data_IF_814510280828
#
_entry.id   IF_814510280828
#
_cell.length_a   1.000
_cell.length_b   1.000
_cell.length_c   1.000
_cell.angle_alpha   90.00
_cell.angle_beta   90.00
_cell.angle_gamma   90.00
#
_symmetry.space_group_name_H-M   'P 1'
#
loop_
_entity.id
_entity.type
_entity.pdbx_description
1 polymer ?
#
# COMPACT_ATOMS: atom_id res chain seq x y z
N UNK A 1 -1.80 -2.72 23.21
CA UNK A 1 -0.36 -3.02 22.58
C UNK A 1 0.10 -2.02 22.58
N UNK A 2 1.74 -2.64 22.50
CA UNK A 2 2.77 -1.90 22.46
C UNK A 2 3.28 -1.87 21.05
N UNK A 3 3.55 -0.68 20.31
CA UNK A 3 4.07 -0.85 19.29
C UNK A 3 4.78 0.36 19.24
N UNK A 4 5.93 -0.04 18.39
CA UNK A 4 7.35 0.63 18.85
C UNK A 4 7.72 0.95 17.02
N UNK A 5 8.13 1.75 16.81
CA UNK A 5 8.77 2.52 15.64
C UNK A 5 10.30 2.92 15.70
N UNK A 6 11.16 2.06 14.90
CA UNK A 6 12.14 1.77 15.11
C UNK A 6 12.75 3.20 13.94
N UNK A 7 13.29 3.69 14.43
CA UNK A 7 13.79 5.22 13.47
C UNK A 7 15.47 5.52 13.63
N UNK A 8 15.86 6.43 12.67
CA UNK A 8 17.39 6.28 12.74
C UNK A 8 17.54 7.95 12.00
N UNK A 9 18.79 8.18 12.23
CA UNK A 9 18.78 9.58 11.58
C UNK A 9 18.63 9.36 10.20
N UNK A 10 17.79 10.79 9.68
CA UNK A 10 17.60 11.00 8.03
C UNK A 10 16.83 9.86 7.62
N UNK A 11 15.64 9.30 8.75
CA UNK A 11 14.57 8.54 8.61
C UNK A 11 13.33 9.59 8.23
N UNK A 12 12.58 8.73 7.02
CA UNK A 12 11.37 9.34 6.44
C UNK A 12 10.29 10.03 6.99
N UNK A 13 9.91 11.47 6.89
CA UNK A 13 8.65 11.86 7.61
C UNK A 13 7.46 11.24 7.35
N UNK A 14 7.63 10.65 6.72
CA UNK A 14 6.14 9.72 5.86
C UNK A 14 6.11 8.41 6.61
N UNK A 15 7.21 7.96 7.17
CA UNK A 15 7.01 7.24 8.19
C UNK A 15 6.76 7.04 9.76
N UNK A 16 6.71 8.82 10.07
CA UNK A 16 5.69 9.17 11.35
C UNK A 16 4.12 9.36 10.95
N UNK A 17 4.08 9.82 9.79
CA UNK A 17 2.56 9.71 9.50
C UNK A 17 2.03 8.17 9.05
N UNK A 18 2.37 6.88 9.05
CA UNK A 18 2.23 5.90 9.43
C UNK A 18 1.69 5.49 11.20
N UNK A 19 2.52 6.57 11.49
CA UNK A 19 1.93 6.09 13.33
C UNK A 19 0.32 6.43 13.16
N UNK A 20 0.23 7.56 12.73
CA UNK A 20 -0.89 8.46 12.30
C UNK A 20 -2.48 7.49 12.87
N UNK A 21 -2.44 6.00 11.74
CA UNK A 21 -2.98 5.00 11.72
C UNK A 21 -3.19 4.30 13.00
N UNK A 22 -2.69 4.06 13.84
CA UNK A 22 -2.79 3.76 15.14
C UNK A 22 -2.90 4.87 16.19
N UNK A 23 -2.54 5.72 16.18
CA UNK A 23 -3.55 7.28 16.82
C UNK A 23 -4.88 6.80 16.49
N UNK A 24 -5.61 7.27 15.66
CA UNK A 24 -7.01 7.33 14.89
C UNK A 24 -7.63 5.73 15.35
N UNK A 25 -7.05 4.51 15.56
CA UNK A 25 -7.28 3.11 15.89
C UNK A 25 -8.03 3.81 17.42
N UNK A 26 -7.10 4.33 18.23
CA UNK A 26 -7.42 4.55 19.81
C UNK A 26 -8.50 5.41 19.87
N UNK A 27 -8.64 6.22 18.98
CA UNK A 27 -9.74 7.15 18.44
C UNK A 27 -11.58 6.97 18.26
N UNK A 28 -10.77 5.94 17.32
CA UNK A 28 -12.04 4.81 17.00
C UNK A 28 -12.54 4.05 17.97
N UNK A 29 -11.77 3.85 18.54
CA UNK A 29 -11.98 2.42 19.69
C UNK A 29 -12.77 2.94 21.29
N UNK A 30 -12.05 4.51 21.26
CA UNK A 30 -12.31 5.12 22.41
C UNK A 30 -11.47 4.56 23.86
N UNK A 31 -10.35 3.62 23.37
CA UNK A 31 -9.40 3.40 24.17
C UNK A 31 -8.11 3.68 23.83
N UNK A 32 -6.83 3.47 24.86
CA UNK A 32 -5.58 3.30 24.17
C UNK A 32 -5.45 2.21 24.02
N UNK A 33 -5.76 1.64 23.11
CA UNK A 33 -5.52 0.38 21.96
C UNK A 33 -4.23 -0.16 21.76
N UNK A 34 -3.56 0.82 21.29
CA UNK A 34 -2.19 0.86 20.93
C UNK A 34 -1.24 1.92 21.95
N UNK A 35 0.06 1.51 22.62
CA UNK A 35 0.26 2.69 23.04
C UNK A 35 2.08 2.95 22.07
N UNK A 36 2.13 3.96 21.35
CA UNK A 36 2.60 4.38 20.07
C UNK A 36 4.63 4.79 21.08
N UNK A 37 5.43 4.20 20.49
CA UNK A 37 6.53 4.67 20.91
C UNK A 37 7.92 4.94 19.65
N UNK A 38 8.20 5.90 19.99
CA UNK A 38 9.56 6.00 19.01
C UNK A 38 10.65 5.85 19.61
N UNK A 39 11.66 4.65 18.59
CA UNK A 39 12.53 4.03 19.31
C UNK A 39 14.07 4.29 18.37
N UNK A 40 15.09 4.33 18.91
CA UNK A 40 15.97 5.50 18.84
C UNK A 40 17.39 4.18 19.45
N UNK A 41 18.43 3.80 18.55
CA UNK A 41 19.66 3.08 19.08
C UNK A 41 19.82 3.69 20.64
N UNK A 42 20.04 5.20 20.45
CA UNK A 42 20.44 6.08 21.89
C UNK A 42 19.54 6.93 22.33
N UNK A 43 18.19 6.85 22.01
CA UNK A 43 17.42 7.55 22.34
C UNK A 43 17.47 9.25 21.97
N UNK A 44 16.77 9.95 22.47
CA UNK A 44 16.85 11.36 22.82
C UNK A 44 16.54 12.05 20.98
N UNK A 45 16.72 12.97 20.71
CA UNK A 45 16.24 14.15 19.60
C UNK A 45 16.88 13.31 18.56
N UNK A 46 15.94 12.78 17.04
CA UNK A 46 16.32 12.30 15.56
C UNK A 46 15.67 13.15 14.96
N UNK A 47 16.27 13.78 13.91
CA UNK A 47 16.00 14.59 12.62
C UNK A 47 16.19 13.70 11.76
N UNK A 48 14.82 14.25 11.13
CA UNK A 48 14.41 13.37 9.67
C UNK A 48 15.02 14.00 8.27
N UNK A 49 14.74 13.50 7.14
CA UNK A 49 15.34 13.99 6.58
C UNK A 49 14.94 14.98 6.04
N UNK A 50 13.25 15.44 6.52
CA UNK A 50 12.56 16.63 5.86
C UNK A 50 13.37 17.72 7.08
N UNK A 51 14.08 17.78 8.01
CA UNK A 51 14.51 18.50 8.70
C UNK A 51 14.04 18.58 9.92
N UNK A 52 12.46 17.99 10.27
CA UNK A 52 11.73 17.66 11.43
C UNK A 52 12.70 17.28 11.98
N UNK A 53 12.43 17.62 13.75
CA UNK A 53 13.43 16.85 15.44
C UNK A 53 12.48 16.33 16.37
N UNK A 54 12.16 14.92 16.49
CA UNK A 54 11.61 14.75 17.30
C UNK A 54 12.35 13.50 18.18
N UNK A 55 11.77 13.69 19.65
CA UNK A 55 12.23 12.50 20.80
C UNK A 55 11.82 11.09 20.56
N UNK A 56 12.60 10.55 21.33
CA UNK A 56 12.76 8.97 20.70
C UNK A 56 13.40 8.30 21.86
N UNK A 57 12.91 6.98 22.55
CA UNK A 57 13.50 6.35 23.72
C UNK A 57 14.63 5.69 22.71
N UNK A 58 15.21 4.97 23.77
CA UNK A 58 15.94 4.15 23.93
C UNK A 58 15.74 2.82 23.35
N UNK A 59 16.13 2.03 22.57
CA UNK A 59 16.09 0.30 22.07
C UNK A 59 16.12 -0.05 23.38
N UNK A 60 15.46 -0.59 24.14
CA UNK A 60 15.49 -1.84 25.30
C UNK A 60 15.12 -3.12 24.99
N UNK A 61 14.99 -4.03 25.93
CA UNK A 61 14.30 -5.24 25.90
C UNK A 61 13.26 -5.78 26.59
N UNK A 62 12.79 -4.53 26.71
CA UNK A 62 11.10 -4.14 26.92
C UNK A 62 10.57 -5.03 25.95
N UNK A 63 8.99 -5.67 26.41
CA UNK A 63 7.88 -6.14 25.34
C UNK A 63 7.45 -5.24 24.46
N UNK A 64 7.24 -5.95 23.19
CA UNK A 64 6.42 -4.41 22.04
C UNK A 64 6.21 -6.08 21.57
N UNK A 65 4.39 -5.32 20.57
CA UNK A 65 3.70 -6.55 20.38
C UNK A 65 3.75 -6.12 19.08
N UNK A 66 4.06 -5.09 18.17
CA UNK A 66 4.38 -4.82 16.64
C UNK A 66 5.66 -3.93 16.57
N UNK A 67 7.06 -4.52 16.39
CA UNK A 67 7.94 -3.71 15.97
C UNK A 67 7.93 -3.09 14.63
N UNK A 68 8.23 -2.04 14.13
CA UNK A 68 7.83 -1.11 12.84
C UNK A 68 9.26 -0.74 12.69
N UNK A 69 10.51 -1.33 11.39
CA UNK A 69 10.98 -0.65 10.80
C UNK A 69 11.20 0.45 9.59
N UNK A 70 11.38 1.61 10.31
CA UNK A 70 10.88 3.06 9.08
C UNK A 70 11.82 2.86 8.16
N UNK A 71 11.68 3.50 6.97
CA UNK A 71 12.40 3.47 6.10
C UNK A 71 13.43 5.10 5.90
N UNK A 72 14.62 4.69 5.40
CA UNK A 72 15.23 6.07 5.18
C UNK A 72 15.40 6.11 3.37
N UNK A 73 15.52 7.42 3.40
CA UNK A 73 15.72 7.36 1.38
C UNK A 73 16.70 7.21 0.66
N UNK A 74 18.19 6.88 1.69
CA UNK A 74 19.27 6.22 1.26
C UNK A 74 19.47 5.36 2.34
N UNK A 75 18.95 4.02 1.99
CA UNK A 75 19.30 3.09 2.89
C UNK A 75 20.83 2.37 3.29
N UNK A 76 21.20 2.63 4.77
CA UNK A 76 22.81 3.09 5.01
C UNK A 76 22.74 1.39 5.91
N UNK A 77 23.85 0.44 5.99
CA UNK A 77 24.16 -0.47 6.86
C UNK A 77 23.83 -0.12 8.30
N UNK A 78 23.69 -0.77 9.08
CA UNK A 78 22.63 -0.93 10.23
C UNK A 78 23.77 -1.02 11.29
N UNK A 79 23.98 0.20 12.76
CA UNK A 79 24.91 -0.96 13.85
C UNK A 79 24.89 -1.88 14.10
N UNK A 80 25.93 -3.19 14.60
CA UNK A 80 25.92 -3.94 15.59
C UNK A 80 24.29 -4.14 16.33
N UNK A 81 24.28 -3.04 16.90
CA UNK A 81 23.13 -2.66 18.50
C UNK A 81 21.91 -3.21 17.68
N UNK A 82 21.68 -2.49 16.18
CA UNK A 82 20.31 -2.32 15.60
C UNK A 82 19.93 -3.83 15.37
N UNK A 83 21.00 -4.37 14.18
CA UNK A 83 21.25 -6.07 14.34
C UNK A 83 20.58 -6.75 15.53
N UNK A 84 21.52 -6.86 16.49
CA UNK A 84 21.21 -7.96 17.57
C UNK A 84 19.87 -7.75 17.96
N UNK A 85 19.39 -6.19 18.01
CA UNK A 85 18.24 -5.89 18.70
C UNK A 85 16.94 -6.09 17.75
N UNK A 86 17.24 -6.33 16.48
CA UNK A 86 16.12 -6.95 15.74
C UNK A 86 16.56 -8.55 15.57
N UNK A 87 17.23 -9.58 15.65
CA UNK A 87 17.35 -10.63 15.95
C UNK A 87 16.55 -11.13 17.37
N UNK A 88 16.61 -10.26 17.84
CA UNK A 88 15.81 -10.37 19.49
C UNK A 88 14.63 -10.50 18.98
N UNK A 89 14.00 -9.35 18.33
CA UNK A 89 12.61 -9.18 18.15
C UNK A 89 11.73 -10.64 17.45
N UNK A 90 11.96 -11.66 17.09
CA UNK A 90 11.42 -12.62 16.97
C UNK A 90 10.67 -13.07 18.25
N UNK A 91 11.56 -13.60 19.10
CA UNK A 91 10.92 -13.78 20.08
C UNK A 91 10.45 -13.14 20.77
N UNK A 92 10.48 -11.61 20.76
CA UNK A 92 10.20 -10.32 21.93
C UNK A 92 8.79 -10.11 21.00
N UNK A 93 8.81 -10.31 20.18
CA UNK A 93 7.62 -9.40 19.59
C UNK A 93 6.74 -10.15 18.97
N UNK A 94 5.33 -9.66 18.46
CA UNK A 94 4.35 -11.16 17.74
C UNK A 94 4.35 -10.89 16.50
N UNK A 95 4.79 -9.67 15.54
CA UNK A 95 5.21 -9.64 14.49
C UNK A 95 6.12 -8.49 14.41
N UNK A 96 6.89 -8.85 13.29
CA UNK A 96 8.25 -7.31 13.08
C UNK A 96 7.24 -6.49 11.65
N UNK A 97 6.96 -5.48 11.49
CA UNK A 97 7.04 -4.77 10.13
C UNK A 97 8.26 -3.86 9.27
N UNK A 98 8.73 -3.75 7.96
CA UNK A 98 9.34 -2.81 7.49
C UNK A 98 8.62 -2.16 6.39
N UNK A 99 8.62 -0.40 6.45
CA UNK A 99 8.70 0.32 5.62
C UNK A 99 9.72 0.84 4.53
N UNK A 100 8.98 0.27 3.61
CA UNK A 100 10.29 1.19 2.19
C UNK A 100 11.60 0.38 2.23
N UNK A 101 12.63 0.93 2.92
CA UNK A 101 14.16 0.59 2.81
C UNK A 101 14.27 -0.33 4.08
N UNK A 102 13.02 0.18 5.62
CA UNK A 102 13.47 -0.53 6.30
C UNK A 102 13.64 -1.85 6.46
N UNK A 103 12.70 -2.39 4.87
CA UNK A 103 13.39 -3.93 4.72
C UNK A 103 14.86 -4.34 4.53
N UNK A 104 15.63 -3.37 4.10
CA UNK A 104 17.24 -3.82 4.44
C UNK A 104 17.61 -4.14 6.01
N UNK A 105 17.22 -3.62 6.94
CA UNK A 105 17.61 -3.25 7.96
C UNK A 105 16.77 -4.70 8.84
N UNK A 106 16.06 -5.12 8.21
CA UNK A 106 16.03 -6.46 8.48
C UNK A 106 16.24 -7.58 7.77
N UNK A 107 16.49 -7.45 6.59
CA UNK A 107 17.51 -8.40 5.79
C UNK A 107 18.98 -8.53 6.62
N UNK A 108 19.73 -7.48 6.99
CA UNK A 108 21.16 -7.37 8.10
C UNK A 108 20.81 -8.30 9.47
N UNK A 109 19.61 -8.30 9.61
CA UNK A 109 19.23 -9.14 10.87
C UNK A 109 19.26 -10.52 10.07
N UNK A 110 18.83 -11.19 9.34
CA UNK A 110 18.26 -12.28 8.59
C UNK A 110 17.38 -12.30 8.89
N UNK A 111 16.61 -11.38 9.25
CA UNK A 111 14.54 -11.56 8.96
C UNK A 111 13.92 -11.84 7.78
N UNK A 112 14.52 -12.17 6.51
CA UNK A 112 13.54 -11.99 5.78
C UNK A 112 14.19 -13.58 4.95
N UNK A 113 15.28 -14.19 5.15
CA UNK A 113 15.50 -15.54 5.06
C UNK A 113 14.61 -16.48 4.50
N UNK A 114 14.19 -16.87 3.25
CA UNK A 114 12.97 -17.54 3.15
C UNK A 114 11.56 -16.87 3.25
N UNK A 115 11.65 -15.46 3.21
CA UNK A 115 10.33 -14.94 3.01
C UNK A 115 9.79 -14.11 1.81
N UNK A 116 8.69 -14.47 1.72
CA UNK A 116 8.08 -13.10 1.10
C UNK A 116 8.15 -11.95 1.39
N UNK A 117 8.26 -11.07 0.61
CA UNK A 117 8.85 -9.76 0.87
C UNK A 117 8.82 -8.95 -0.08
N UNK A 118 8.57 -7.43 0.18
CA UNK A 118 8.36 -6.26 -1.09
C UNK A 118 9.33 -5.33 -0.15
N UNK A 119 9.94 -4.31 -0.82
CA UNK A 119 10.26 -2.85 -0.69
C UNK A 119 9.78 -2.17 -1.50
N UNK A 120 10.37 -0.50 -2.02
CA UNK A 120 10.05 0.22 -2.40
C UNK A 120 10.74 -0.07 -3.73
N UNK A 121 9.70 -0.18 -4.60
CA UNK A 121 10.56 -0.76 -5.90
C UNK A 121 11.80 -0.63 -6.53
N UNK A 122 11.73 0.97 -6.74
CA UNK A 122 13.48 1.67 -6.88
C UNK A 122 14.60 0.65 -6.40
N UNK A 123 14.17 0.39 -5.29
CA UNK A 123 15.25 -0.51 -4.30
C UNK A 123 15.15 -1.96 -4.36
N UNK A 124 13.96 -2.85 -5.04
CA UNK A 124 13.94 -4.42 -4.72
C UNK A 124 14.75 -5.10 -5.44
N UNK A 125 14.96 -4.40 -6.25
CA UNK A 125 16.24 -5.47 -6.99
C UNK A 125 17.59 -5.61 -6.27
N UNK A 126 17.96 -4.40 -5.53
CA UNK A 126 19.39 -4.01 -4.75
C UNK A 126 19.21 -5.02 -3.74
N UNK A 127 17.75 -5.19 -3.19
CA UNK A 127 17.76 -5.93 -1.68
C UNK A 127 17.56 -7.22 -2.10
N UNK A 128 17.14 -7.83 -3.27
CA UNK A 128 16.71 -9.19 -3.87
C UNK A 128 18.30 -9.75 -3.87
N UNK A 129 19.87 -8.80 -4.79
CA UNK A 129 20.69 -8.99 -4.52
C UNK A 129 21.56 -8.91 -3.19
N UNK A 130 21.29 -8.49 -2.31
CA UNK A 130 21.91 -8.29 -0.84
C UNK A 130 21.32 -9.53 -0.23
N UNK A 131 20.07 -10.05 -0.26
CA UNK A 131 19.41 -10.79 0.29
C UNK A 131 18.65 -12.03 -0.70
N UNK A 132 20.01 -13.25 -1.03
CA UNK A 132 19.75 -13.79 -2.27
C UNK A 132 18.75 -14.94 -1.54
N UNK A 133 18.44 -15.29 -0.26
CA UNK A 133 17.04 -16.44 0.21
C UNK A 133 15.82 -15.37 0.42
N UNK A 134 15.42 -14.17 0.54
CA UNK A 134 14.62 -13.50 0.39
C UNK A 134 13.75 -13.76 -0.85
N UNK A 135 12.20 -13.96 -0.82
CA UNK A 135 11.72 -13.37 -1.96
C UNK A 135 11.05 -12.17 -2.62
N UNK A 136 11.65 -11.73 -3.10
CA UNK A 136 11.31 -10.08 -3.60
C UNK A 136 10.27 -10.12 -4.17
N UNK A 137 8.98 -8.90 -4.01
CA UNK A 137 8.36 -9.29 -5.56
C UNK A 137 8.34 -7.63 -5.19
N UNK A 138 8.68 -7.21 -6.67
CA UNK A 138 8.61 -5.72 -6.39
C UNK A 138 7.68 -4.65 -6.75
N UNK A 139 6.63 -5.40 -7.12
CA UNK A 139 5.05 -4.90 -7.76
C UNK A 139 4.47 -4.46 -5.87
N UNK A 140 4.64 -5.20 -4.95
CA UNK A 140 3.40 -5.40 -4.21
C UNK A 140 3.31 -4.17 -2.91
N UNK A 141 2.03 -3.03 -2.64
CA UNK A 141 2.22 -2.26 -2.10
C UNK A 141 2.63 -2.74 -0.49
N UNK A 142 2.20 -3.92 -0.16
CA UNK A 142 2.14 -4.68 1.32
C UNK A 142 2.54 -6.03 1.28
N UNK A 143 3.12 -6.56 2.07
CA UNK A 143 2.84 -8.32 2.16
C UNK A 143 3.05 -8.92 3.51
N UNK A 144 2.31 -10.09 3.71
CA UNK A 144 2.54 -10.42 5.11
C UNK A 144 2.73 -11.94 4.64
N UNK A 145 4.02 -12.07 5.44
CA UNK A 145 4.43 -13.60 5.83
C UNK A 145 4.81 -13.58 6.73
N UNK A 146 3.56 -14.38 7.44
CA UNK A 146 3.66 -14.84 9.26
C UNK A 146 3.97 -13.87 9.78
N UNK A 147 5.08 -14.05 10.73
CA UNK A 147 5.31 -12.66 11.70
C UNK A 147 6.08 -11.61 10.84
N UNK A 148 6.59 -11.57 9.37
CA UNK A 148 7.77 -10.81 8.70
C UNK A 148 6.22 -9.83 7.85
N UNK A 149 5.89 -8.55 8.17
CA UNK A 149 4.90 -7.97 6.95
C UNK A 149 6.09 -6.36 6.56
N UNK A 150 5.86 -6.48 5.18
CA UNK A 150 6.99 -5.37 4.58
C UNK A 150 5.92 -4.72 3.49
N UNK A 151 6.46 -3.49 2.97
CA UNK A 151 5.41 -2.40 2.15
C UNK A 151 6.58 -1.86 1.93
N UNK A 152 6.09 -1.30 0.35
CA UNK A 152 6.90 -0.58 -0.43
C UNK A 152 7.25 0.98 0.11
N UNK A 153 6.13 1.32 1.60
CA UNK A 153 6.08 2.45 2.48
C UNK A 153 5.93 3.69 1.57
N UNK A 154 5.98 5.08 2.43
CA UNK A 154 5.81 6.13 1.70
C UNK A 154 4.34 6.24 1.84
N UNK A 155 3.46 6.39 0.97
CA UNK A 155 1.70 6.08 1.16
C UNK A 155 1.50 4.58 1.53
N UNK A 156 2.24 3.66 1.00
CA UNK A 156 1.89 2.14 0.99
C UNK A 156 2.10 1.90 2.68
N UNK A 157 2.80 2.62 3.43
CA UNK A 157 3.18 2.35 4.84
C UNK A 157 1.44 2.32 5.61
N UNK A 158 1.07 3.48 5.11
CA UNK A 158 -0.40 3.66 5.87
C UNK A 158 -1.53 2.46 5.63
N UNK A 159 -1.35 1.71 4.33
CA UNK A 159 -2.26 0.20 4.12
C UNK A 159 -1.72 -0.73 4.73
N UNK A 160 -0.52 -0.89 5.18
CA UNK A 160 0.56 -1.32 5.86
C UNK A 160 -0.17 -1.29 6.80
N UNK A 161 -0.37 -0.47 7.79
CA UNK A 161 -0.91 0.02 9.02
C UNK A 161 -2.35 -0.30 9.48
N UNK A 162 -3.55 0.10 8.34
CA UNK A 162 -4.32 -0.50 8.13
C UNK A 162 -4.41 -2.04 8.14
N UNK A 163 -4.03 -2.62 7.66
CA UNK A 163 -3.39 -4.11 7.68
C UNK A 163 -3.18 -4.49 8.72
N UNK A 164 -2.53 -4.25 9.43
CA UNK A 164 -2.10 -4.31 10.74
C UNK A 164 -2.90 -4.28 12.14
N UNK A 165 -3.71 -2.77 11.64
CA UNK A 165 -4.97 -2.90 12.59
C UNK A 165 -6.21 -3.97 12.37
N UNK A 166 -6.51 -3.87 11.28
CA UNK A 166 -7.61 -5.14 10.63
C UNK A 166 -7.14 -6.46 11.35
N UNK A 167 -5.84 -7.02 11.22
CA UNK A 167 -5.91 -8.05 12.13
C UNK A 167 -5.67 -8.08 13.43
N UNK A 168 -5.53 -6.56 13.90
CA UNK A 168 -5.78 -7.01 15.59
C UNK A 168 -7.39 -6.50 15.72
N UNK A 169 -8.22 -5.95 15.01
CA UNK A 169 -9.47 -5.12 16.08
C UNK A 169 -10.46 -5.88 14.19
N UNK A 170 -10.23 -6.33 13.39
CA UNK A 170 -11.09 -6.58 12.41
C UNK A 170 -11.44 -5.28 11.23
N UNK A 171 -12.01 -5.45 10.39
CA UNK A 171 -12.13 -4.78 8.72
C UNK A 171 -13.26 -3.87 9.18
N UNK A 172 -13.84 -3.69 10.28
CA UNK A 172 -14.75 -2.86 10.24
C UNK A 172 -14.01 -1.15 11.37
N UNK A 173 -12.78 -1.51 12.26
CA UNK A 173 -12.29 -0.82 12.79
C UNK A 173 -11.67 -0.10 12.10
N UNK A 174 -10.43 -0.97 10.82
CA UNK A 174 -10.02 -0.43 10.18
C UNK A 174 -10.81 0.25 9.42
N UNK A 175 -11.52 -0.34 8.44
CA UNK A 175 -12.60 0.93 7.87
C UNK A 175 -12.53 1.84 8.75
N UNK A 176 -13.21 2.49 9.75
CA UNK A 176 -13.43 3.40 10.27
C UNK A 176 -12.08 4.26 10.50
N UNK A 177 -10.88 3.71 10.55
CA UNK A 177 -9.93 4.63 10.96
C UNK A 177 -9.20 5.06 9.55
N UNK A 178 -9.76 4.29 8.24
CA UNK A 178 -9.54 4.55 7.28
C UNK A 178 -10.41 6.03 6.27
N UNK A 179 -11.55 5.84 7.06
CA UNK A 179 -12.66 6.81 6.85
C UNK A 179 -12.48 8.02 7.67
N UNK A 180 -11.78 7.98 9.05
CA UNK A 180 -11.07 9.30 9.62
C UNK A 180 -10.10 9.39 9.15
N UNK A 181 -9.13 9.17 8.68
CA UNK A 181 -8.37 9.38 7.85
C UNK A 181 -8.65 10.42 6.53
N UNK A 182 -9.91 10.19 6.14
CA UNK A 182 -10.25 10.75 4.76
C UNK A 182 -9.49 10.14 3.58
N UNK A 183 -9.15 8.49 3.51
CA UNK A 183 -8.33 7.80 2.48
C UNK A 183 -9.85 7.23 1.37
N UNK A 184 -10.26 7.68 0.32
CA UNK A 184 -10.71 7.56 -1.00
C UNK A 184 -10.80 6.52 -0.96
N UNK A 185 -9.78 5.55 -0.92
CA UNK A 185 -9.90 4.16 -1.10
C UNK A 185 -8.92 3.52 -0.09
N UNK A 186 -9.58 1.92 0.52
CA UNK A 186 -7.99 1.54 1.09
C UNK A 186 -7.49 0.44 0.21
N UNK A 187 -5.91 1.00 -0.51
CA UNK A 187 -5.25 -0.10 -1.31
C UNK A 187 -5.24 -1.51 -0.06
N UNK A 188 -5.22 -2.51 -1.06
CA UNK A 188 -5.27 -4.23 -0.67
C UNK A 188 -3.86 -4.98 -0.91
N UNK A 189 -3.03 -5.70 0.04
CA UNK A 189 -1.78 -6.00 -0.59
C UNK A 189 -1.31 -5.89 -1.55
N UNK A 190 -1.97 -6.72 -2.52
CA UNK A 190 -1.91 -7.04 -3.92
C UNK A 190 -2.06 -5.91 -5.21
N UNK A 191 -2.43 -4.92 -4.50
CA UNK A 191 -2.31 -3.77 -5.26
C UNK A 191 -0.73 -3.27 -6.19
N UNK A 192 -0.41 -2.80 -6.82
CA UNK A 192 0.65 -2.81 -7.55
C UNK A 192 1.26 -1.51 -6.48
N UNK A 193 2.94 -1.15 -6.60
CA UNK A 193 3.21 -0.12 -5.93
C UNK A 193 3.11 0.96 -7.34
N UNK A 194 3.38 1.08 -8.59
CA UNK A 194 2.91 1.38 -9.49
C UNK A 194 1.68 2.07 -10.03
N UNK A 195 1.30 2.94 -9.83
CA UNK A 195 0.39 3.98 -10.90
C UNK A 195 0.65 3.92 -12.31
N UNK A 196 0.42 2.89 -13.05
CA UNK A 196 0.56 2.66 -14.76
C UNK A 196 0.66 4.51 -15.15
N UNK A 197 -0.61 5.09 -14.35
CA UNK A 197 -0.67 6.38 -14.71
C UNK A 197 0.77 7.74 -14.10
N UNK A 198 1.38 6.97 -13.82
CA UNK A 198 2.40 8.11 -13.20
C UNK A 198 4.06 7.83 -13.75
N UNK A 199 3.66 6.53 -14.79
CA UNK A 199 4.97 6.35 -15.44
C UNK A 199 4.54 7.26 -16.76
N UNK A 200 3.46 7.76 -16.73
CA UNK A 200 3.00 8.76 -17.45
C UNK A 200 3.58 9.59 -17.82
N UNK A 201 4.23 9.73 -16.93
CA UNK A 201 5.12 11.48 -17.10
C UNK A 201 6.51 11.36 -17.72
N UNK A 202 6.09 12.33 -18.85
CA UNK A 202 7.04 12.65 -20.40
C UNK A 202 7.96 13.71 -19.66
N UNK A 203 9.27 13.70 -19.57
CA UNK A 203 9.97 15.14 -19.58
C UNK A 203 9.73 15.70 -20.65
N UNK A 204 8.67 15.83 -21.59
CA UNK A 204 8.02 16.69 -22.26
C UNK A 204 6.76 17.60 -22.46
N UNK A 205 6.15 18.55 -22.24
CA UNK A 205 4.90 18.43 -22.26
C UNK A 205 4.05 18.03 -23.53
N UNK A 206 4.91 17.72 -24.79
CA UNK A 206 4.06 17.19 -26.28
C UNK A 206 3.43 15.55 -25.65
N UNK A 207 4.54 14.28 -25.02
CA UNK A 207 3.83 13.58 -24.73
C UNK A 207 3.06 13.17 -23.56
N UNK A 208 3.79 14.07 -23.17
CA UNK A 208 2.07 14.16 -21.51
C UNK A 208 1.08 14.13 -22.38
N UNK A 209 0.74 15.45 -23.38
CA UNK A 209 -0.51 15.55 -23.98
C UNK A 209 -0.86 14.39 -24.87
N UNK A 210 0.06 13.65 -25.28
CA UNK A 210 -0.39 12.14 -25.71
C UNK A 210 -1.15 11.58 -25.27
N UNK A 211 -0.26 11.53 -24.07
CA UNK A 211 -0.52 10.34 -22.84
C UNK A 211 -2.32 10.81 -22.56
N UNK A 212 -2.04 11.86 -22.09
CA UNK A 212 -3.73 12.59 -21.75
C UNK A 212 -4.42 11.91 -22.79
N UNK A 213 -4.34 12.08 -23.60
CA UNK A 213 -5.04 12.19 -24.98
C UNK A 213 -5.53 10.67 -25.06
N UNK A 214 -4.33 10.00 -24.89
CA UNK A 214 -4.79 8.19 -24.80
C UNK A 214 -5.48 8.31 -23.85
N UNK A 215 -5.15 8.50 -22.65
CA UNK A 215 -6.33 7.87 -21.33
C UNK A 215 -7.98 8.39 -21.56
N UNK A 216 -8.01 9.61 -22.26
CA UNK A 216 -9.72 10.54 -22.23
C UNK A 216 -10.12 9.14 -23.70
N UNK A 217 -9.34 8.71 -24.16
CA UNK A 217 -9.79 7.92 -25.79
C UNK A 217 -9.45 6.68 -25.70
N UNK A 218 -9.01 5.67 -24.44
CA UNK A 218 -8.86 4.10 -24.40
C UNK A 218 -9.72 3.63 -25.06
N UNK A 219 -11.29 3.78 -25.35
CA UNK A 219 -12.25 3.31 -26.08
C UNK A 219 -11.95 3.25 -27.92
N UNK A 220 -11.01 4.09 -28.29
CA UNK A 220 -10.97 4.51 -29.70
C UNK A 220 -9.88 3.39 -29.95
N UNK A 221 -9.79 3.09 -31.29
CA UNK A 221 -8.56 3.20 -32.39
C UNK A 221 -7.54 4.29 -31.74
N UNK A 222 -6.29 3.65 -30.90
CA UNK A 222 -5.27 4.90 -30.82
C UNK A 222 -4.41 4.17 -31.13
N UNK A 223 -3.88 4.79 -32.61
CA UNK A 223 -2.99 4.24 -33.83
C UNK A 223 -1.59 5.64 -33.26
N UNK A 224 -0.24 5.20 -33.45
CA UNK A 224 0.87 6.23 -33.93
C UNK A 224 0.23 7.55 -34.02
N UNK A 225 -0.03 7.56 -35.05
CA UNK A 225 -0.33 8.83 -36.07
C UNK A 225 -1.58 9.86 -35.12
N UNK A 226 -2.34 9.51 -34.63
CA UNK A 226 -3.21 9.82 -33.81
C UNK A 226 -2.46 10.35 -32.06
N UNK A 227 -1.51 9.37 -32.01
CA UNK A 227 -0.69 9.98 -30.76
C UNK A 227 -0.19 11.24 -30.93
N UNK A 228 0.90 11.25 -32.03
CA UNK A 228 1.39 11.98 -32.30
C UNK A 228 1.02 13.42 -33.39
N UNK A 229 -0.09 12.90 -33.13
CA UNK A 229 -1.26 14.45 -34.00
C UNK A 229 -1.73 15.18 -32.61
N UNK A 230 -1.56 14.35 -31.52
CA UNK A 230 -2.18 14.93 -30.11
C UNK A 230 -0.85 15.51 -29.44
N UNK A 231 0.48 15.39 -30.27
CA UNK A 231 2.02 15.52 -29.58
C UNK A 231 2.24 17.01 -30.27
N UNK A 232 1.68 17.75 -31.30
CA UNK A 232 1.86 18.00 -32.47
C UNK A 232 3.41 17.60 -33.02
N UNK A 233 3.67 16.17 -33.53
CA UNK A 233 4.75 16.13 -33.83
C UNK A 233 4.45 14.70 -34.88
N UNK A 234 5.66 14.31 -36.00
CA UNK A 234 5.52 12.87 -37.09
C UNK A 234 5.55 12.22 -36.03
N UNK A 235 4.79 10.65 -37.01
CA UNK A 235 4.45 9.59 -36.51
C UNK A 235 6.14 9.54 -35.85
N UNK A 236 7.28 9.52 -36.54
CA UNK A 236 8.49 9.20 -36.43
C UNK A 236 9.14 10.38 -35.02
N UNK A 237 9.11 11.05 -35.41
CA UNK A 237 9.64 12.18 -33.94
C UNK A 237 8.81 11.86 -33.07
N UNK A 238 7.44 11.02 -33.18
CA UNK A 238 6.93 10.64 -31.73
C UNK A 238 7.58 9.29 -31.31
N UNK A 239 7.28 8.20 -32.29
CA UNK A 239 7.88 7.14 -31.95
C UNK A 239 9.07 6.70 -31.03
N UNK A 240 10.23 7.71 -31.45
CA UNK A 240 11.25 7.86 -30.79
C UNK A 240 11.28 8.82 -29.52
N UNK A 241 10.85 9.96 -29.60
CA UNK A 241 10.96 10.68 -28.42
C UNK A 241 9.90 10.15 -27.55
N UNK A 242 8.78 9.18 -27.85
CA UNK A 242 8.20 8.63 -26.79
C UNK A 242 8.88 7.23 -26.45
N UNK A 243 9.41 6.60 -26.92
CA UNK A 243 10.15 5.78 -26.20
C UNK A 243 11.45 5.73 -25.74
N UNK A 244 12.24 7.19 -25.78
CA UNK A 244 13.33 7.73 -25.26
C UNK A 244 12.96 8.20 -24.02
N UNK A 245 11.85 8.72 -23.50
CA UNK A 245 11.40 9.16 -22.13
C UNK A 245 10.65 8.13 -21.33
N UNK A 246 9.71 7.26 -22.39
CA UNK A 246 9.10 6.56 -21.54
C UNK A 246 9.59 4.79 -21.32
N UNK A 247 10.71 4.73 -22.32
CA UNK A 247 11.31 3.61 -22.15
C UNK A 247 10.54 2.22 -22.57
N UNK A 248 9.35 2.48 -22.97
CA UNK A 248 8.48 1.78 -24.20
C UNK A 248 7.85 2.34 -25.25
N UNK A 249 7.04 1.56 -26.17
CA UNK A 249 7.02 1.99 -27.42
C UNK A 249 5.08 2.53 -27.05
N UNK A 250 4.57 3.26 -27.71
CA UNK A 250 3.35 3.86 -27.71
C UNK A 250 2.37 2.76 -27.60
N UNK A 251 2.22 1.63 -27.97
CA UNK A 251 1.58 0.54 -28.19
C UNK A 251 1.47 -0.08 -27.31
N UNK A 252 2.90 -0.50 -26.50
CA UNK A 252 2.68 -1.01 -24.97
C UNK A 252 2.11 0.06 -23.75
N UNK A 253 2.42 1.42 -24.25
CA UNK A 253 1.65 2.18 -23.39
C UNK A 253 0.80 2.19 -23.16
N UNK A 254 -0.52 2.27 -24.11
CA UNK A 254 -1.77 2.12 -24.59
C UNK A 254 -1.75 0.93 -24.02
N UNK A 255 -1.79 -0.35 -24.32
CA UNK A 255 -2.39 -1.40 -23.87
C UNK A 255 -2.36 -1.82 -22.03
N UNK A 256 -1.03 -1.52 -21.38
CA UNK A 256 -0.96 -0.99 -20.62
C UNK A 256 -2.22 -0.22 -19.49
N UNK A 257 -2.03 0.88 -19.91
CA UNK A 257 -3.55 1.44 -20.01
C UNK A 257 -5.07 1.19 -20.24
N UNK A 258 -5.09 0.07 -21.12
CA UNK A 258 -6.15 -0.39 -21.49
C UNK A 258 -6.19 -1.45 -20.53
N UNK A 259 -5.88 -2.29 -20.15
CA UNK A 259 -5.58 -3.23 -19.09
C UNK A 259 -6.07 -2.78 -17.37
N UNK A 260 -4.90 -1.83 -16.99
CA UNK A 260 -5.38 -0.87 -16.22
C UNK A 260 -6.80 -0.69 -15.98
N UNK A 261 -7.29 0.14 -17.03
CA UNK A 261 -9.06 0.53 -17.22
C UNK A 261 -9.66 -0.65 -17.23
N UNK A 262 -9.97 -1.44 -17.87
CA UNK A 262 -10.44 -2.73 -17.93
C UNK A 262 -10.30 -3.52 -16.32
N UNK A 263 -9.38 -3.64 -15.63
CA UNK A 263 -9.30 -3.89 -14.12
C UNK A 263 -10.09 -2.79 -13.01
N UNK A 264 -9.84 -1.50 -13.36
CA UNK A 264 -10.84 -0.93 -12.60
C UNK A 264 -12.41 -0.80 -12.75
N UNK A 265 -12.97 -0.65 -14.32
CA UNK A 265 -14.24 -1.78 -14.76
C UNK A 265 -14.62 -2.89 -13.92
N UNK A 266 -13.69 -4.19 -13.76
CA UNK A 266 -14.22 -4.91 -13.00
C UNK A 266 -14.03 -4.93 -11.94
N UNK A 267 -13.93 -4.65 -10.94
CA UNK A 267 -14.02 -3.88 -9.89
C UNK A 267 -15.20 -3.14 -9.42
N UNK A 268 -15.46 -2.33 -10.02
CA UNK A 268 -16.69 -1.06 -10.07
C UNK A 268 -17.85 -1.64 -10.53
N UNK A 269 -18.10 -2.55 -11.25
CA UNK A 269 -18.88 -2.82 -11.80
C UNK A 269 -19.18 -4.54 -12.49
N UNK A 270 -21.11 -4.61 -12.76
CA UNK A 270 -21.00 -6.27 -12.70
C UNK A 270 -20.78 -6.44 -14.62
N UNK A 271 -20.54 -5.54 -15.06
CA UNK A 271 -20.71 -5.60 -17.06
C UNK A 271 -19.44 -7.13 -17.08
N UNK A 272 -20.62 -7.76 -18.54
CA UNK A 272 -19.60 -9.08 -18.76
C UNK A 272 -18.26 -8.30 -19.28
N UNK A 273 -17.74 -9.40 -19.31
CA UNK A 273 -15.91 -9.33 -19.97
C UNK A 273 -15.96 -8.77 -21.71
N UNK A 274 -17.19 -9.13 -22.40
CA UNK A 274 -17.08 -8.61 -23.66
C UNK A 274 -17.54 -7.06 -23.69
N UNK A 275 -18.59 -6.59 -22.57
CA UNK A 275 -18.19 -4.74 -22.28
C UNK A 275 -17.35 -4.31 -22.23
N UNK A 276 -16.60 -4.73 -21.12
CA UNK A 276 -15.41 -4.45 -20.50
C UNK A 276 -14.59 -4.43 -21.70
N UNK A 277 -13.90 -5.49 -22.32
CA UNK A 277 -13.31 -5.21 -23.29
C UNK A 277 -13.57 -3.79 -24.23
N UNK A 278 -14.80 -3.78 -24.97
CA UNK A 278 -15.23 -2.64 -25.74
C UNK A 278 -14.97 -1.49 -25.66
N UNK A 279 -15.85 -1.30 -24.23
CA UNK A 279 -15.21 0.15 -23.25
C UNK A 279 -13.76 0.19 -23.19
N UNK A 280 -13.07 -0.69 -23.02
CA UNK A 280 -11.44 -0.40 -22.73
C UNK A 280 -10.74 -0.35 -23.92
N UNK A 281 -11.74 -0.25 -25.53
CA UNK A 281 -10.89 -0.60 -26.51
C UNK A 281 -9.92 -1.57 -27.18
N UNK A 282 -10.22 -2.69 -26.29
CA UNK A 282 -9.60 -4.48 -27.01
C UNK A 282 -10.92 -4.54 -27.90
N UNK A 283 -10.42 -5.10 -29.30
CA UNK A 283 -11.06 -5.61 -30.27
C UNK A 283 -11.60 -7.09 -29.56
N UNK A 284 -11.57 -7.70 -28.83
CA UNK A 284 -11.91 -8.99 -28.19
C UNK A 284 -11.27 -9.27 -27.19
N UNK A 285 -11.97 -10.01 -26.25
CA UNK A 285 -11.87 -10.82 -25.25
C UNK A 285 -10.52 -11.27 -25.36
N UNK A 286 -10.17 -12.47 -26.35
CA UNK A 286 -8.80 -13.31 -26.70
C UNK A 286 -7.89 -12.17 -26.46
N UNK A 287 -7.83 -10.81 -27.40
CA UNK A 287 -6.55 -10.18 -27.21
C UNK A 287 -6.29 -9.11 -25.46
N UNK A 288 -7.54 -9.01 -25.09
CA UNK A 288 -7.64 -8.89 -23.57
C UNK A 288 -7.16 -9.66 -22.76
N UNK A 289 -7.49 -10.49 -22.11
CA UNK A 289 -6.95 -11.88 -21.77
C UNK A 289 -5.46 -11.89 -22.29
N UNK A 290 -5.21 -12.12 -23.05
CA UNK A 290 -3.25 -11.88 -23.18
C UNK A 290 -2.42 -10.50 -23.27
N UNK A 291 -3.24 -9.79 -22.90
CA UNK A 291 -2.78 -8.28 -22.35
C UNK A 291 -2.99 -8.84 -21.17
N UNK A 292 -3.82 -8.80 -20.18
CA UNK A 292 -4.17 -9.42 -18.90
C UNK A 292 -2.87 -10.25 -18.26
N UNK A 293 -2.59 -11.49 -19.02
CA UNK A 293 -1.72 -12.75 -18.54
C UNK A 293 0.03 -11.86 -18.64
N UNK A 294 0.02 -11.30 -19.71
CA UNK A 294 1.38 -10.57 -20.06
C UNK A 294 1.69 -9.36 -19.46
N UNK A 295 0.57 -8.34 -18.41
CA UNK A 295 0.71 -7.45 -17.95
C UNK A 295 0.76 -7.83 -16.55
N UNK A 296 0.03 -8.44 -16.04
CA UNK A 296 -1.02 -8.94 -15.02
C UNK A 296 -0.22 -10.17 -13.85
N UNK A 297 -0.13 -10.88 -14.83
CA UNK A 297 0.32 -12.58 -14.71
C UNK A 297 -0.99 -13.30 -14.97
N UNK A 298 -2.05 -12.84 -14.27
CA UNK A 298 -3.28 -13.18 -14.73
C UNK A 298 -4.35 -12.72 -15.11
N UNK A 299 -5.54 -13.87 -15.93
CA UNK A 299 -6.73 -13.56 -16.51
C UNK A 299 -7.57 -13.02 -15.97
N UNK A 300 -8.72 -11.56 -17.04
CA UNK A 300 -9.68 -11.29 -16.79
C UNK A 300 -10.39 -12.03 -15.69
N UNK A 301 -10.54 -13.23 -15.49
CA UNK A 301 -11.58 -13.87 -14.91
C UNK A 301 -10.99 -14.20 -13.23
N UNK A 302 -9.55 -14.18 -13.23
CA UNK A 302 -9.17 -14.17 -11.90
C UNK A 302 -9.54 -13.13 -11.18
N UNK A 303 -8.73 -11.68 -11.61
CA UNK A 303 -8.84 -10.59 -10.95
C UNK A 303 -10.64 -10.15 -10.79
N UNK A 304 -11.76 -10.59 -11.78
CA UNK A 304 -13.12 -10.71 -11.28
C UNK A 304 -13.23 -11.30 -10.43
N UNK A 305 -13.31 -12.19 -9.79
CA UNK A 305 -12.89 -13.38 -8.97
C UNK A 305 -13.04 -12.73 -7.41
N UNK A 306 -11.55 -12.53 -7.28
CA UNK A 306 -11.24 -11.69 -6.45
C UNK A 306 -12.02 -10.56 -5.79
N UNK A 307 -12.30 -9.89 -6.61
CA UNK A 307 -13.00 -8.55 -7.04
C UNK A 307 -14.17 -8.37 -6.55
N UNK A 308 -15.25 -9.97 -6.85
CA UNK A 308 -16.24 -10.34 -6.37
C UNK A 308 -16.24 -11.19 -5.26
N UNK A 309 -15.14 -11.64 -4.68
CA UNK A 309 -15.32 -12.60 -3.36
C UNK A 309 -15.40 -10.95 -2.40
N UNK A 310 -14.29 -10.26 -2.61
CA UNK A 310 -14.52 -8.76 -1.33
C UNK A 310 -15.56 -8.48 -1.14
N UNK A 311 -16.27 -8.17 -2.21
CA UNK A 311 -17.57 -7.33 -2.80
C UNK A 311 -18.93 -8.22 -1.86
N UNK A 312 -18.93 -9.20 -2.02
CA UNK A 312 -19.65 -10.29 -1.45
C UNK A 312 -19.13 -10.26 0.25
N UNK A 313 -17.96 -10.53 0.29
CA UNK A 313 -17.77 -9.97 1.85
C UNK A 313 -18.42 -8.68 2.42
N UNK A 314 -18.21 -7.82 1.72
CA UNK A 314 -18.95 -6.50 1.90
C UNK A 314 -20.38 -6.26 2.56
N UNK A 315 -21.13 -6.91 1.33
CA UNK A 315 -22.31 -7.13 1.51
C UNK A 315 -23.18 -8.07 2.29
N UNK A 316 -22.79 -9.09 2.55
CA UNK A 316 -22.64 -10.01 3.34
C UNK A 316 -22.31 -9.43 5.26
N UNK A 317 -20.97 -8.47 5.33
CA UNK A 317 -21.72 -7.78 6.32
C UNK A 317 -22.20 -6.65 6.93
N UNK A 318 -22.98 -6.20 5.44
CA UNK A 318 -24.03 -5.40 5.66
C UNK A 318 -25.09 -6.10 6.34
N UNK A 319 -25.81 -6.93 5.69
CA UNK A 319 -27.02 -7.49 5.99
C UNK A 319 -27.34 -8.34 7.31
N UNK A 320 -26.24 -8.41 7.60
CA UNK A 320 -26.02 -8.89 9.20
C UNK A 320 -26.09 -8.13 10.07
N UNK A 321 -26.63 -6.63 10.44
CA UNK A 321 -26.48 -5.61 10.93
C UNK A 321 -28.05 -6.35 12.00
N UNK A 322 -27.58 -6.23 13.54
CA UNK A 322 -28.77 -6.41 14.27
C UNK A 322 -29.40 -5.04 14.13
N UNK A 323 -30.90 -5.31 14.16
CA UNK A 323 -32.16 -4.11 14.29
C UNK A 323 -32.21 -3.57 15.69
N UNK A 324 -31.40 -2.52 15.65
CA UNK A 324 -31.08 -1.87 16.56
C UNK A 324 -32.26 -1.46 17.67
N UNK A 325 -33.27 -2.22 18.73
CA UNK A 325 -33.93 -1.56 19.59
C UNK A 325 -34.21 0.03 19.85
N UNK A 326 -35.12 0.52 19.77
CA UNK A 326 -35.13 2.21 19.52
C UNK A 326 -35.05 2.38 20.84
N UNK A 327 -34.35 4.07 21.29
CA UNK A 327 -33.75 4.61 22.61
C UNK A 327 -35.04 4.74 23.90
N UNK A 328 -36.30 4.34 23.29
CA UNK A 328 -37.55 4.41 24.49
C UNK A 328 -37.69 3.55 25.70
N UNK A 329 -37.25 2.84 25.66
CA UNK A 329 -36.84 1.75 26.36
C UNK A 329 -36.24 1.20 27.87
N UNK A 330 -34.84 2.25 27.34
CA UNK A 330 -33.79 2.56 29.01
C UNK A 330 -33.85 3.39 29.60
N UNK A 331 -35.49 4.39 30.06
CA UNK A 331 -35.37 5.30 30.52
C UNK A 331 -36.54 5.01 31.86
N UNK A 332 -36.64 3.92 32.59
CA UNK A 332 -37.58 3.23 34.06
C UNK A 332 -36.60 2.45 34.26
N UNK A 333 -35.48 2.75 35.63
CA UNK A 333 -34.81 2.11 36.68
C UNK A 333 -34.51 3.24 37.19
N UNK A 334 -34.32 4.21 37.70
CA UNK A 334 -33.31 4.45 39.06
C UNK A 334 -33.38 5.81 39.86
N UNK A 335 -34.54 5.15 40.61
CA UNK A 335 -34.68 6.57 41.69
C UNK A 335 -35.60 5.61 42.97
N UNK A 336 -34.75 5.59 43.80
CA UNK A 336 -34.90 5.61 45.18
C UNK A 336 -33.96 4.65 46.18
N UNK A 337 -33.30 5.07 46.88
CA UNK A 337 -32.64 4.31 48.06
C UNK A 337 -32.76 5.94 49.56
N UNK A 338 -33.13 5.97 50.35
CA UNK A 338 -32.59 6.90 51.15
C UNK A 338 -31.54 6.65 52.40
N UNK A 339 -31.28 7.71 52.82
CA UNK A 339 -30.11 7.75 53.79
C UNK A 339 -31.02 7.36 55.02
N UNK A 340 -29.87 6.73 55.83
CA UNK A 340 -30.70 6.63 57.58
C UNK A 340 -29.72 7.59 58.47
N UNK A 341 -30.12 8.06 59.64
CA UNK A 341 -29.33 8.81 60.74
C UNK A 341 -28.58 7.93 61.69
#
# INVERSE_FOLDING_TARGET
MRIGFLVYPNCSVMGLAVSSVFEIANVVRGEKAYDIQFLSEKGGPIKTSAGLVFQTQRISGGSIDTLVVDGANDPKPSSPQIISYLKAAERRCRRVAASCTGAFVLGQAGLLDGKRVTTHWLFARTLQEMHPTAHVDDDRIFINDGKIWTSAGMSAGIDLALALVEADFGIDTARSVAKKLVLYHRRSGGQSQFSELLELGPKSDRIQTALDYAKRNLHRPLTVAKLAEAAHLSPRQFSRAFREETGQSPAKAVEAMRVEAARILMEQTRHPIDVIARQTGFADRSRMRRAFIRILGQPPQAIRRNARLETRELRNAEGAKPRLRSPREARKRTTREPIPA
#
